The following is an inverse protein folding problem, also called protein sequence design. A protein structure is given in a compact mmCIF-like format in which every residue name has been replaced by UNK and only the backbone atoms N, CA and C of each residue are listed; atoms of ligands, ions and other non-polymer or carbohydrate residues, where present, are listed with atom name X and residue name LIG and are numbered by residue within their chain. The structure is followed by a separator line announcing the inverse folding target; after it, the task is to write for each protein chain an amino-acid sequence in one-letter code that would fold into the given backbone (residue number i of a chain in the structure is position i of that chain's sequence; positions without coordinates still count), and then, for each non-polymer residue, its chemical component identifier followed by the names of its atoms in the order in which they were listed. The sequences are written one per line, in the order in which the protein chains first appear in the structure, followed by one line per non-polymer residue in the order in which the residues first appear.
data_IF_174311817785
#
_entry.id   IF_174311817785
#
_cell.length_a   1.000
_cell.length_b   1.000
_cell.length_c   1.000
_cell.angle_alpha   90.00
_cell.angle_beta   90.00
_cell.angle_gamma   90.00
#
_symmetry.space_group_name_H-M   'P 1'
#
loop_
_entity.id
_entity.type
_entity.pdbx_description
1 polymer ?
#
# COMPACT_ATOMS: atom_id res chain seq x y z
N UNK A 1 0.82 -0.69 -10.45
CA UNK A 1 0.43 -2.06 -9.76
C UNK A 1 -1.05 -2.34 -9.38
N UNK A 2 -1.48 -1.13 -8.13
CA UNK A 2 -2.68 -1.48 -7.25
C UNK A 2 -4.18 -1.81 -8.58
N UNK A 3 -4.41 -1.01 -9.44
CA UNK A 3 -5.23 -1.46 -10.90
C UNK A 3 -4.79 -2.88 -11.34
N UNK A 4 -3.74 -2.98 -11.15
CA UNK A 4 -3.86 -4.23 -11.93
C UNK A 4 -4.40 -5.17 -11.33
N UNK A 5 -3.83 -5.14 -9.77
CA UNK A 5 -4.61 -6.68 -8.69
C UNK A 5 -6.19 -6.55 -8.22
N UNK A 6 -6.78 -5.26 -8.69
CA UNK A 6 -7.82 -4.78 -8.00
C UNK A 6 -8.74 -5.47 -10.05
N UNK A 7 -8.22 -5.62 -10.79
CA UNK A 7 -8.67 -6.38 -12.13
C UNK A 7 -8.04 -7.90 -12.15
N UNK A 8 -7.22 -8.61 -11.44
CA UNK A 8 -7.00 -10.02 -11.23
C UNK A 8 -8.02 -11.19 -10.92
N UNK A 9 -8.60 -11.82 -12.05
CA UNK A 9 -9.90 -12.87 -11.88
C UNK A 9 -9.04 -13.83 -10.91
N UNK A 10 -9.23 -13.34 -9.73
CA UNK A 10 -8.82 -14.74 -8.73
C UNK A 10 -10.15 -15.29 -8.59
N UNK A 11 -10.01 -16.40 -8.85
CA UNK A 11 -10.85 -17.74 -8.72
C UNK A 11 -10.41 -18.92 -7.88
N UNK A 12 -11.62 -19.34 -6.44
CA UNK A 12 -11.19 -20.31 -5.52
C UNK A 12 -12.90 -20.91 -5.47
N UNK A 13 -12.38 -22.72 -5.76
CA UNK A 13 -13.84 -23.75 -6.04
C UNK A 13 -14.89 -22.79 -6.99
N UNK A 14 -14.35 -22.44 -8.39
CA UNK A 14 -15.21 -21.59 -9.11
C UNK A 14 -16.02 -20.58 -8.55
N UNK A 15 -16.26 -19.79 -7.78
CA UNK A 15 -16.02 -18.83 -7.33
C UNK A 15 -15.55 -17.45 -7.39
N UNK A 16 -16.22 -16.35 -8.09
CA UNK A 16 -14.56 -15.14 -7.97
C UNK A 16 -14.48 -14.51 -6.63
N UNK A 17 -13.24 -14.25 -6.38
CA UNK A 17 -13.20 -13.65 -5.31
C UNK A 17 -12.27 -12.37 -5.61
N UNK A 18 -13.28 -10.99 -5.06
CA UNK A 18 -12.71 -9.54 -5.17
C UNK A 18 -11.39 -9.44 -4.33
N UNK A 19 -10.44 -9.54 -4.89
CA UNK A 19 -8.97 -8.91 -4.36
C UNK A 19 -8.56 -7.26 -4.53
N UNK A 20 -7.99 -6.78 -3.16
CA UNK A 20 -7.87 -5.26 -3.78
C UNK A 20 -6.28 -5.18 -2.46
N UNK A 21 -5.16 -4.51 -2.86
CA UNK A 21 -4.63 -4.17 -2.07
C UNK A 21 -4.65 -2.37 -1.48
N UNK A 22 -4.06 -2.08 -0.04
CA UNK A 22 -3.49 -0.92 0.06
C UNK A 22 -2.23 -0.97 0.46
N UNK A 23 -1.64 0.01 0.07
CA UNK A 23 0.07 0.25 -0.50
C UNK A 23 0.38 1.97 0.14
N UNK A 24 1.21 1.42 1.28
CA UNK A 24 1.88 2.81 1.66
C UNK A 24 3.45 2.94 0.93
N UNK A 25 3.56 4.38 1.00
CA UNK A 25 4.72 4.54 -0.11
C UNK A 25 5.42 5.73 0.70
N UNK A 26 7.11 5.51 1.24
CA UNK A 26 7.98 6.51 1.72
C UNK A 26 9.22 6.75 0.91
N UNK A 27 9.81 7.89 0.53
CA UNK A 27 11.10 8.27 -0.01
C UNK A 27 11.91 8.45 0.95
N UNK A 28 13.71 8.22 0.18
CA UNK A 28 14.46 8.69 0.61
C UNK A 28 14.79 9.88 0.51
N UNK A 29 14.72 10.96 1.63
CA UNK A 29 15.46 11.99 1.90
C UNK A 29 16.41 12.66 1.74
N UNK A 30 16.79 13.65 1.41
CA UNK A 30 18.39 14.10 1.71
C UNK A 30 18.53 14.08 3.05
N UNK A 31 19.99 13.96 3.60
CA UNK A 31 20.23 13.60 4.97
C UNK A 31 20.24 12.36 5.57
N UNK A 32 20.76 12.35 6.90
CA UNK A 32 20.62 11.58 7.60
C UNK A 32 19.73 10.26 7.81
N UNK A 33 18.85 9.62 7.50
CA UNK A 33 17.68 8.99 6.75
C UNK A 33 18.45 7.40 7.32
N UNK A 34 17.24 6.58 8.35
CA UNK A 34 18.14 4.94 8.31
C UNK A 34 17.11 4.43 7.68
N UNK A 35 17.32 3.20 7.51
CA UNK A 35 16.00 2.41 6.48
C UNK A 35 14.75 2.20 7.03
N UNK A 36 15.28 1.91 8.47
CA UNK A 36 13.70 1.88 9.88
C UNK A 36 13.01 2.75 9.56
N UNK A 37 13.22 4.21 9.58
CA UNK A 37 12.55 5.02 9.56
C UNK A 37 12.02 5.45 8.20
N UNK A 38 12.79 5.07 6.76
CA UNK A 38 11.77 4.62 5.77
C UNK A 38 10.61 3.43 6.13
N UNK A 39 11.00 2.86 6.38
CA UNK A 39 9.68 1.64 6.68
C UNK A 39 8.66 2.20 7.73
N UNK A 40 9.10 2.67 8.66
CA UNK A 40 8.39 2.92 9.61
C UNK A 40 6.86 4.21 8.56
N UNK A 41 7.61 5.11 7.95
CA UNK A 41 6.82 6.46 7.04
C UNK A 41 6.31 5.33 5.99
N UNK A 42 6.39 4.23 4.87
CA UNK A 42 5.87 3.74 4.61
C UNK A 42 4.57 2.41 5.28
N UNK A 43 4.92 1.93 6.36
CA UNK A 43 4.08 1.29 7.44
C UNK A 43 2.97 2.62 7.72
N UNK A 44 2.81 3.51 8.28
CA UNK A 44 1.91 4.73 8.75
C UNK A 44 1.30 4.70 7.38
N UNK A 45 1.67 5.29 6.37
CA UNK A 45 0.88 5.53 5.14
C UNK A 45 0.30 4.46 4.55
N UNK A 46 1.00 2.95 4.61
CA UNK A 46 -0.27 1.93 4.41
C UNK A 46 -1.29 2.00 5.28
N UNK A 47 -1.03 2.04 6.54
CA UNK A 47 -1.92 2.11 7.67
C UNK A 47 -3.05 3.27 7.73
N UNK A 48 -3.10 4.23 6.99
CA UNK A 48 -3.78 5.42 6.79
C UNK A 48 -4.63 5.47 5.40
N UNK A 49 -4.15 4.13 4.58
CA UNK A 49 -4.83 3.35 3.34
C UNK A 49 -5.65 2.45 4.01
N UNK A 50 -5.23 1.99 5.00
CA UNK A 50 -6.53 0.82 5.27
C UNK A 50 -6.97 1.65 6.05
N UNK A 51 -7.55 2.69 6.96
CA UNK A 51 -7.99 3.05 7.86
C UNK A 51 -8.81 4.11 6.99
N UNK A 52 -9.05 5.01 5.52
CA UNK A 52 -9.14 5.55 5.15
C UNK A 52 -10.32 5.27 4.09
N UNK A 53 -10.55 3.93 3.95
CA UNK A 53 -11.67 2.91 3.19
C UNK A 53 -10.56 1.98 1.86
N UNK A 54 -9.47 1.53 2.25
CA UNK A 54 -8.49 0.67 1.47
C UNK A 54 -8.23 0.64 -0.09
N UNK A 55 -8.22 -0.11 -0.82
CA UNK A 55 -7.64 -0.16 -1.81
C UNK A 55 -7.39 1.14 -2.87
N UNK A 56 -6.04 1.55 -2.32
CA UNK A 56 -5.85 2.72 -2.37
C UNK A 56 -3.82 2.81 -1.81
N UNK A 57 -3.50 4.45 -2.58
CA UNK A 57 -2.11 4.17 -2.09
C UNK A 57 -2.22 5.67 -1.21
N UNK A 58 -1.71 5.99 -0.55
CA UNK A 58 -1.23 7.05 0.25
C UNK A 58 0.45 7.18 0.53
N UNK A 59 0.83 8.15 0.12
CA UNK A 59 2.09 8.74 0.19
C UNK A 59 2.77 9.22 1.30
N UNK A 60 3.67 8.84 2.17
CA UNK A 60 3.87 9.38 3.43
C UNK A 60 4.49 10.91 3.17
N UNK A 61 4.04 11.57 4.23
CA UNK A 61 4.35 13.12 4.14
C UNK A 61 5.83 13.46 4.07
N UNK A 62 6.20 14.38 3.33
CA UNK A 62 8.22 15.19 3.18
C UNK A 62 8.23 15.50 4.41
#
# INVERSE_FOLDING_TARGET
MRRAIEHVDCRHEGARIPITVSVGVSTVRKGPQRATDLYREADQALYESKRTGRNRVTVAPA
#
